data_IF_440731159682
#
_entry.id   IF_440731159682
#
_cell.length_a   1.000
_cell.length_b   1.000
_cell.length_c   1.000
_cell.angle_alpha   90.00
_cell.angle_beta   90.00
_cell.angle_gamma   90.00
#
_symmetry.space_group_name_H-M   'P 1'
#
loop_
_entity.id
_entity.type
_entity.pdbx_description
1 polymer ?
#
# COMPACT_ATOMS: atom_id res chain seq x y z
N UNK A 1 4.55 13.96 -8.88
CA UNK A 1 2.91 14.25 -8.48
C UNK A 1 2.84 14.10 -7.04
N UNK A 2 2.17 15.08 -6.19
CA UNK A 2 1.48 14.49 -5.24
C UNK A 2 0.57 13.38 -5.25
N UNK A 3 0.45 12.25 -4.80
CA UNK A 3 0.03 10.86 -5.01
C UNK A 3 -1.65 10.89 -4.36
N UNK A 4 -1.80 12.17 -3.15
CA UNK A 4 -2.93 11.96 -2.56
C UNK A 4 -4.51 11.60 -3.64
N UNK A 5 -4.33 12.13 -5.09
CA UNK A 5 -5.56 12.04 -5.76
C UNK A 5 -5.88 10.60 -6.35
N UNK A 6 -4.29 9.70 -6.09
CA UNK A 6 -4.88 8.07 -5.75
C UNK A 6 -4.98 7.38 -5.13
N UNK A 7 -4.98 8.19 -3.61
CA UNK A 7 -4.90 7.10 -2.44
C UNK A 7 -6.22 6.31 -2.05
N UNK A 8 -7.60 7.08 -2.54
CA UNK A 8 -8.74 6.14 -2.80
C UNK A 8 -9.13 4.85 -4.02
N UNK A 9 -7.73 4.97 -4.54
CA UNK A 9 -7.69 3.35 -5.29
C UNK A 9 -7.08 2.71 -4.53
N UNK A 10 -6.44 2.62 -3.55
CA UNK A 10 -6.55 1.77 -2.05
C UNK A 10 -7.39 1.03 -1.46
N UNK A 11 -7.97 -0.21 -1.96
CA UNK A 11 -8.80 -0.48 -0.99
C UNK A 11 -8.47 -1.54 0.54
N UNK A 12 -8.64 -1.26 1.18
CA UNK A 12 -8.32 -2.18 2.24
C UNK A 12 -9.32 -3.29 3.21
N UNK A 13 -9.34 -4.49 3.07
CA UNK A 13 -10.52 -5.28 3.52
C UNK A 13 -9.87 -5.95 4.68
N UNK A 14 -10.75 -5.74 6.10
CA UNK A 14 -10.57 -6.81 6.90
C UNK A 14 -11.08 -8.33 7.09
N UNK A 15 -10.35 -8.85 7.04
CA UNK A 15 -10.86 -10.41 7.01
C UNK A 15 -11.52 -11.21 8.51
N UNK A 16 -11.57 -12.37 8.42
CA UNK A 16 -12.36 -13.04 9.40
C UNK A 16 -11.14 -13.28 10.37
N UNK A 17 -10.07 -13.20 9.97
CA UNK A 17 -8.73 -13.60 10.74
C UNK A 17 -8.25 -12.19 11.14
N UNK A 18 -8.16 -12.34 12.31
CA UNK A 18 -7.52 -11.24 13.64
C UNK A 18 -6.28 -10.61 12.55
N UNK A 19 -5.86 -9.26 12.48
CA UNK A 19 -4.93 -8.73 11.85
C UNK A 19 -4.06 -8.71 10.18
N UNK A 20 -5.43 -9.98 9.74
CA UNK A 20 -5.10 -9.91 8.45
C UNK A 20 -6.28 -9.33 7.43
N UNK A 21 -5.60 -8.84 6.53
CA UNK A 21 -6.60 -7.90 5.82
C UNK A 21 -6.31 -8.00 3.79
N UNK A 22 -6.77 -7.78 3.12
CA UNK A 22 -6.69 -7.91 2.08
C UNK A 22 -7.03 -6.77 1.07
N UNK A 23 -6.47 -6.57 0.33
CA UNK A 23 -5.84 -5.25 -0.65
C UNK A 23 -6.51 -5.39 -2.24
N UNK A 24 -6.99 -4.33 -2.59
CA UNK A 24 -7.57 -4.53 -4.02
C UNK A 24 -6.73 -3.00 -4.61
N UNK A 25 -6.18 -2.95 -5.51
CA UNK A 25 -5.43 -1.73 -5.80
C UNK A 25 -5.45 -2.19 -7.66
N UNK A 26 -5.73 -0.77 -8.48
CA UNK A 26 -5.56 -1.04 -9.82
C UNK A 26 -3.86 -1.57 -9.87
N UNK A 27 -4.09 -2.64 -10.88
CA UNK A 27 -2.61 -3.43 -11.26
C UNK A 27 -1.82 -2.51 -11.98
N UNK A 28 -2.29 -1.47 -13.05
CA UNK A 28 -1.81 -0.14 -13.71
C UNK A 28 -2.66 0.82 -14.02
N UNK A 29 -1.22 2.11 -14.33
CA UNK A 29 -2.43 3.46 -14.32
C UNK A 29 -2.01 3.86 -16.20
N UNK A 30 -2.58 4.86 -17.09
CA UNK A 30 -2.40 5.09 -17.85
C UNK A 30 -0.70 5.40 -18.03
N UNK A 31 0.11 4.28 -19.20
CA UNK A 31 1.24 4.93 -19.28
C UNK A 31 2.29 4.20 -17.87
N UNK A 32 1.64 3.08 -16.77
CA UNK A 32 2.41 2.74 -15.53
C UNK A 32 1.96 1.48 -15.59
N UNK A 33 2.94 0.05 -15.85
CA UNK A 33 2.86 -1.00 -16.14
C UNK A 33 3.66 -2.12 -14.91
N UNK A 34 4.12 -1.41 -13.76
CA UNK A 34 4.68 -2.07 -13.45
C UNK A 34 4.13 -1.54 -11.57
N UNK A 35 3.77 -2.64 -10.68
CA UNK A 35 3.37 -2.15 -9.51
C UNK A 35 4.26 -2.33 -8.25
N UNK A 36 4.58 -1.93 -7.67
CA UNK A 36 5.20 -2.15 -6.33
C UNK A 36 4.05 -1.41 -5.07
N UNK A 37 3.95 -2.26 -4.10
CA UNK A 37 3.02 -2.79 -2.78
C UNK A 37 3.73 -3.03 -1.32
N UNK A 38 3.41 -2.13 -0.58
CA UNK A 38 4.36 -1.80 0.46
C UNK A 38 3.65 -1.86 1.64
N UNK A 39 3.68 -2.94 3.12
CA UNK A 39 3.38 -2.50 3.93
C UNK A 39 4.09 -1.83 5.07
N UNK A 40 3.82 -0.74 4.94
CA UNK A 40 4.50 0.61 5.96
C UNK A 40 4.25 0.48 7.14
N UNK A 41 5.47 1.38 8.07
CA UNK A 41 5.53 1.58 9.08
C UNK A 41 5.58 2.93 9.82
N UNK A 42 4.89 3.88 10.25
CA UNK A 42 5.18 5.50 10.35
C UNK A 42 5.14 5.93 11.99
N UNK A 43 5.86 6.59 12.82
CA UNK A 43 5.53 6.91 13.84
C UNK A 43 4.07 8.13 13.86
N UNK A 44 4.17 8.71 12.65
CA UNK A 44 3.24 9.59 12.84
C UNK A 44 2.23 9.67 11.83
N UNK A 45 2.58 9.85 10.61
CA UNK A 45 1.42 9.66 9.59
C UNK A 45 1.45 9.04 8.17
N UNK A 46 0.54 8.17 7.69
CA UNK A 46 0.72 7.69 5.96
C UNK A 46 1.31 9.04 5.33
N UNK A 47 2.37 9.46 5.15
CA UNK A 47 2.36 11.02 4.44
C UNK A 47 3.78 10.62 3.49
N UNK A 48 3.94 9.46 3.15
CA UNK A 48 4.60 8.95 1.70
C UNK A 48 5.59 8.34 2.38
N UNK A 49 6.70 7.61 1.61
CA UNK A 49 7.56 6.52 1.62
C UNK A 49 8.57 7.36 2.66
N UNK A 50 8.90 8.67 2.83
CA UNK A 50 10.19 9.11 3.51
C UNK A 50 9.93 9.74 4.89
N UNK A 51 9.01 8.89 5.44
CA UNK A 51 8.48 8.89 7.20
C UNK A 51 8.60 7.11 7.40
N UNK A 52 8.54 6.41 6.25
CA UNK A 52 8.31 5.41 6.51
C UNK A 52 9.30 4.42 7.03
N UNK A 53 9.64 3.94 8.62
CA UNK A 53 10.78 3.43 8.82
C UNK A 53 11.04 2.46 8.40
N UNK A 54 9.91 0.96 8.44
CA UNK A 54 10.32 0.10 8.07
C UNK A 54 9.02 -0.66 7.32
N UNK A 55 9.43 -1.37 6.46
CA UNK A 55 8.35 -2.21 5.01
C UNK A 55 8.47 -3.55 4.58
N UNK A 56 7.54 -3.89 4.48
CA UNK A 56 7.02 -5.07 3.64
C UNK A 56 6.87 -5.44 2.71
N UNK A 57 7.37 -5.69 1.44
CA UNK A 57 7.08 -6.05 0.14
C UNK A 57 5.76 -6.85 0.27
N UNK A 58 4.80 -6.83 -0.67
CA UNK A 58 3.82 -7.48 -0.70
C UNK A 58 3.62 -8.14 -2.15
N UNK A 59 3.08 -9.60 -2.48
CA UNK A 59 3.00 -10.53 -2.83
C UNK A 59 1.26 -10.38 -3.44
N UNK A 60 1.00 -10.42 -4.43
CA UNK A 60 0.07 -10.15 -5.03
C UNK A 60 -0.54 -11.16 -6.41
N UNK A 61 -1.97 -11.59 -6.83
CA UNK A 61 -2.41 -11.47 -7.81
C UNK A 61 -2.58 -10.62 -8.77
N UNK A 62 -2.78 -10.61 -9.93
CA UNK A 62 -3.53 -9.22 -10.86
C UNK A 62 -4.72 -10.62 -11.34
N UNK A 63 -6.29 -10.10 -11.08
CA UNK A 63 -7.37 -10.40 -11.24
C UNK A 63 -8.07 -9.57 -11.58
N UNK A 64 -8.89 -9.34 -13.07
CA UNK A 64 -10.02 -8.59 -13.67
C UNK A 64 -9.01 -6.83 -13.65
N UNK A 65 -7.63 -6.96 -13.92
CA UNK A 65 -6.93 -5.25 -14.09
C UNK A 65 -6.72 -4.89 -12.86
N UNK A 66 -7.11 -5.77 -11.37
CA UNK A 66 -6.29 -5.49 -10.01
C UNK A 66 -5.53 -6.07 -9.46
N UNK A 67 -4.63 -5.70 -8.81
CA UNK A 67 -3.74 -6.22 -7.80
C UNK A 67 -4.49 -6.67 -6.65
N UNK A 68 -4.63 -7.57 -6.52
CA UNK A 68 -5.34 -8.23 -5.27
C UNK A 68 -4.25 -9.36 -4.27
N UNK A 69 -4.22 -8.59 -3.27
CA UNK A 69 -3.42 -9.24 -2.16
C UNK A 69 -3.37 -9.63 -0.54
N UNK A 70 -2.99 -10.14 0.14
CA UNK A 70 -3.56 -10.42 1.47
C UNK A 70 -1.97 -10.20 2.35
N UNK A 71 -2.34 -9.84 3.18
CA UNK A 71 -0.95 -9.42 4.36
C UNK A 71 -1.67 -9.33 6.04
N UNK A 72 -0.31 -9.59 6.88
CA UNK A 72 -0.87 -9.47 8.31
C UNK A 72 0.24 -8.14 8.43
N UNK A 73 -0.82 -7.68 9.62
CA UNK A 73 -0.36 -6.35 10.29
C UNK A 73 0.28 -7.05 11.48
N UNK A 74 1.48 -6.88 11.81
CA UNK A 74 1.95 -7.06 12.92
C UNK A 74 2.15 -5.55 13.46
N UNK A 75 1.27 -5.44 15.14
CA UNK A 75 1.51 -4.47 15.98
C UNK A 75 2.39 -4.60 16.64
N UNK A 76 3.12 -2.72 16.47
CA UNK A 76 4.38 -2.57 17.26
C UNK A 76 4.10 -0.84 17.74
N UNK A 77 4.40 -0.81 18.92
CA UNK A 77 4.50 0.00 20.30
C UNK A 77 3.89 1.48 19.44
N UNK A 78 5.07 1.81 18.67
CA UNK A 78 5.22 3.29 18.27
C UNK A 78 5.49 4.15 16.76
N UNK A 79 5.08 2.39 15.94
CA UNK A 79 4.83 2.49 14.67
C UNK A 79 3.01 2.04 13.91
N UNK A 80 2.77 3.28 13.13
CA UNK A 80 1.28 2.27 12.85
C UNK A 80 1.67 2.20 11.17
N UNK A 81 0.99 0.94 10.76
CA UNK A 81 0.96 0.35 9.82
C UNK A 81 -0.06 1.15 8.74
N UNK A 82 0.28 1.10 7.12
CA UNK A 82 -0.48 1.72 6.03
C UNK A 82 0.09 1.32 5.12
N UNK A 83 -1.39 0.81 3.49
CA UNK A 83 -0.36 1.01 2.77
C UNK A 83 0.44 1.64 1.38
N UNK A 84 1.65 1.61 1.29
CA UNK A 84 2.42 2.47 0.64
C UNK A 84 2.40 1.79 -1.33
N UNK A 85 1.81 2.73 -1.85
CA UNK A 85 2.22 1.87 -3.64
C UNK A 85 2.83 2.65 -4.45
N UNK A 86 3.39 2.17 -5.61
CA UNK A 86 3.90 2.90 -6.23
C UNK A 86 3.55 2.16 -7.65
N UNK A 87 3.37 2.97 -8.71
CA UNK A 87 3.18 2.64 -10.41
C UNK A 87 4.31 2.83 -10.74
N UNK A 88 5.12 2.31 -11.37
CA UNK A 88 5.98 3.23 -12.22
C UNK A 88 5.95 2.39 -13.85
N UNK A 89 6.19 3.49 -14.93
CA UNK A 89 7.00 3.39 -16.00
C UNK A 89 7.92 2.35 -16.20
N UNK A 90 7.69 1.36 -17.46
CA UNK A 90 8.86 0.24 -17.34
C UNK A 90 9.99 0.80 -18.05
N UNK A 91 9.93 2.19 -18.38
CA UNK A 91 11.48 3.54 -19.04
C UNK A 91 12.38 3.81 -17.72
N UNK A 92 12.89 3.39 -17.28
CA UNK A 92 13.94 3.74 -16.83
C UNK A 92 14.22 5.27 -16.76
N UNK A 93 14.02 6.27 -15.46
CA UNK A 93 14.42 7.65 -15.76
C UNK A 93 12.72 8.34 -15.35
N UNK A 94 12.03 7.46 -15.58
CA UNK A 94 10.52 8.52 -15.53
C UNK A 94 9.87 8.01 -14.33
N UNK A 95 9.23 9.73 -13.78
CA UNK A 95 8.78 9.52 -12.49
C UNK A 95 7.43 9.02 -12.31
N UNK A 96 6.95 7.86 -11.41
CA UNK A 96 6.40 7.03 -11.30
C UNK A 96 5.41 7.42 -10.60
N UNK A 97 4.17 7.42 -10.23
CA UNK A 97 3.19 7.69 -9.42
C UNK A 97 3.30 6.75 -7.62
N UNK A 98 2.88 7.62 -6.96
CA UNK A 98 3.20 7.34 -5.31
C UNK A 98 1.08 7.13 -4.93
N UNK A 99 0.99 6.04 -4.24
CA UNK A 99 -0.55 6.69 -3.54
C UNK A 99 -0.08 5.67 -2.06
N UNK A 100 -0.85 6.44 -0.82
CA UNK A 100 -0.63 5.42 0.67
C UNK A 100 -2.51 5.39 1.06
N UNK A 101 -2.74 4.21 1.77
CA UNK A 101 -3.80 4.47 2.02
C UNK A 101 -3.89 5.40 4.01
N UNK A 102 -4.75 5.50 4.32
CA UNK A 102 -4.74 5.43 5.53
C UNK A 102 -4.04 4.64 6.33
N UNK A 103 -4.02 5.18 7.88
CA UNK A 103 -3.63 4.44 9.01
C UNK A 103 -4.66 2.74 9.45
N UNK A 104 -3.74 2.02 9.15
CA UNK A 104 -4.43 0.78 9.54
C UNK A 104 -4.90 0.47 10.59
N UNK A 105 -6.07 0.79 11.61
CA UNK A 105 -6.44 0.77 12.74
C UNK A 105 -6.17 -1.29 13.00
N UNK A 106 -6.03 -1.36 14.14
CA UNK A 106 -5.48 -2.68 14.45
C UNK A 106 -5.93 -2.62 15.61
N UNK A 107 -7.26 -2.98 16.04
CA UNK A 107 -7.55 -3.07 17.31
C UNK A 107 -6.99 -3.86 18.54
N UNK A 108 -6.83 -3.54 19.37
CA UNK A 108 -6.29 -4.37 20.71
C UNK A 108 -7.43 -5.10 20.99
N UNK A 109 -7.31 -6.61 20.68
CA UNK A 109 -7.88 -7.66 21.12
C UNK A 109 -7.87 -7.58 22.80
#
# INVERSE_FOLDING_TARGET
>A
MSGEKYNKQIEIISTKDTDVYKFIIPSEMEGLDELEVNLGYSPKNAEGFKFMQESLKLDFKVIDGNAVGTFTVVQKETLLPFLHVMWWPETAGLCGVVASSDIIDVSNS
#
